data_IF_208555933555
#
_entry.id   IF_208555933555
#
_cell.length_a   1.000
_cell.length_b   1.000
_cell.length_c   1.000
_cell.angle_alpha   90.00
_cell.angle_beta   90.00
_cell.angle_gamma   90.00
#
_symmetry.space_group_name_H-M   'P 1'
#
loop_
_entity.id
_entity.type
_entity.pdbx_description
1 polymer ?
#
# COMPACT_ATOMS: atom_id res chain seq x y z
N UNK A 1 15.05 15.07 -20.31
CA UNK A 1 15.01 13.40 -19.08
C UNK A 1 13.16 13.40 -19.50
N UNK A 2 12.77 12.24 -19.87
CA UNK A 2 11.23 11.95 -19.46
C UNK A 2 10.84 10.43 -18.25
N UNK A 3 10.76 11.51 -17.38
CA UNK A 3 10.50 10.54 -16.41
C UNK A 3 9.00 9.74 -16.54
N UNK A 4 9.05 8.66 -15.94
CA UNK A 4 8.44 7.92 -15.52
C UNK A 4 6.69 8.21 -15.04
N UNK A 5 6.88 8.79 -14.42
CA UNK A 5 6.56 9.55 -13.11
C UNK A 5 5.39 10.99 -13.75
N UNK A 6 6.24 11.37 -14.76
CA UNK A 6 5.50 12.61 -15.12
C UNK A 6 4.53 12.01 -16.42
N UNK A 7 5.02 10.94 -16.92
CA UNK A 7 3.88 10.41 -18.09
C UNK A 7 2.70 10.71 -17.31
N UNK A 8 1.99 11.70 -18.10
CA UNK A 8 0.43 11.80 -17.76
C UNK A 8 -0.59 11.91 -18.88
N UNK A 9 -1.73 11.61 -18.89
CA UNK A 9 -2.57 11.78 -20.05
C UNK A 9 -3.19 13.37 -19.91
N UNK A 10 -4.26 13.32 -20.50
CA UNK A 10 -5.16 15.00 -20.85
C UNK A 10 -5.72 15.62 -19.18
N UNK A 11 -5.96 14.45 -18.55
CA UNK A 11 -6.47 14.79 -17.05
C UNK A 11 -5.56 14.60 -15.89
N UNK A 12 -4.20 14.66 -16.28
CA UNK A 12 -3.14 14.62 -15.53
C UNK A 12 -3.06 12.97 -14.87
N UNK A 13 -3.55 12.12 -15.36
CA UNK A 13 -3.32 10.96 -14.54
C UNK A 13 -2.09 10.16 -15.41
N UNK A 14 -1.76 9.64 -14.48
CA UNK A 14 -0.20 8.94 -14.80
C UNK A 14 -0.36 7.99 -15.42
N UNK A 15 0.08 7.77 -16.55
CA UNK A 15 -0.01 6.43 -18.08
C UNK A 15 -0.15 5.09 -17.82
N UNK A 16 1.14 4.53 -16.41
CA UNK A 16 1.21 3.84 -15.81
C UNK A 16 1.97 3.70 -14.92
N UNK A 17 1.42 3.20 -13.68
CA UNK A 17 1.91 2.89 -12.57
C UNK A 17 1.61 1.61 -11.61
N UNK A 18 2.81 1.46 -10.75
CA UNK A 18 2.54 -0.36 -9.37
C UNK A 18 1.25 -0.07 -9.18
N UNK A 19 0.45 0.37 -8.76
CA UNK A 19 -0.26 0.74 -7.75
C UNK A 19 -1.14 -0.27 -7.58
N UNK A 20 -1.92 -1.14 -8.18
CA UNK A 20 -2.19 -2.26 -8.42
C UNK A 20 -1.32 -3.30 -7.29
N UNK A 21 -0.59 -3.14 -7.51
CA UNK A 21 0.55 -4.34 -7.18
C UNK A 21 1.22 -4.02 -5.50
N UNK A 22 1.26 -3.02 -5.88
CA UNK A 22 1.69 -2.22 -4.29
C UNK A 22 0.68 -2.80 -3.52
N UNK A 23 -0.34 -2.39 -3.66
CA UNK A 23 -1.85 -2.84 -2.84
C UNK A 23 -1.75 -4.12 -2.52
N UNK A 24 -2.02 -4.95 -3.57
CA UNK A 24 -1.54 -6.44 -3.09
C UNK A 24 -0.58 -6.87 -2.70
N UNK A 25 0.51 -6.77 -2.85
CA UNK A 25 2.07 -7.26 -2.29
C UNK A 25 1.85 -6.32 -0.81
N UNK A 26 1.81 -5.32 -0.41
CA UNK A 26 1.35 -4.65 0.85
C UNK A 26 0.77 -5.85 1.74
N UNK A 27 -0.77 -5.81 0.89
CA UNK A 27 -1.57 -6.91 2.01
C UNK A 27 -1.21 -7.93 2.35
N UNK A 28 -0.17 -8.12 0.85
CA UNK A 28 0.10 -9.82 1.39
C UNK A 28 1.57 -9.93 2.92
N UNK A 29 2.48 -8.81 2.78
CA UNK A 29 3.45 -8.22 3.77
C UNK A 29 2.63 -8.16 5.09
N UNK A 30 1.64 -7.35 5.44
CA UNK A 30 0.61 -7.39 6.17
C UNK A 30 0.14 -8.81 6.89
N UNK A 31 -0.21 -9.54 6.26
CA UNK A 31 -0.77 -10.87 6.45
C UNK A 31 0.53 -11.69 6.74
N UNK A 32 1.14 -11.80 6.24
CA UNK A 32 3.26 -12.32 6.79
C UNK A 32 3.16 -12.07 8.21
N UNK A 33 2.53 -10.50 8.78
CA UNK A 33 2.73 -10.12 10.00
C UNK A 33 2.27 -10.09 11.18
N UNK A 34 0.29 -10.70 10.23
CA UNK A 34 -0.75 -10.87 11.45
C UNK A 34 -0.06 -12.41 11.53
N UNK A 35 -0.02 -13.45 10.57
CA UNK A 35 0.56 -14.84 11.28
C UNK A 35 2.09 -14.90 11.79
N UNK A 36 2.75 -13.81 11.88
CA UNK A 36 4.02 -13.90 12.68
C UNK A 36 3.41 -13.73 14.12
N UNK A 37 2.47 -12.63 14.28
CA UNK A 37 1.76 -12.29 15.52
C UNK A 37 1.15 -13.83 16.63
N UNK A 38 0.73 -14.32 15.24
CA UNK A 38 -0.37 -15.75 15.62
C UNK A 38 0.87 -16.58 16.63
N UNK A 39 2.34 -16.69 16.06
CA UNK A 39 3.09 -17.35 16.44
C UNK A 39 4.23 -16.59 17.99
N UNK A 40 3.36 -15.72 18.17
CA UNK A 40 4.27 -14.75 19.01
C UNK A 40 5.57 -14.14 18.73
N UNK A 41 5.73 -14.10 17.49
CA UNK A 41 6.88 -13.35 16.53
C UNK A 41 6.45 -12.39 15.97
N UNK A 42 7.75 -11.26 15.78
CA UNK A 42 7.65 -10.42 14.57
C UNK A 42 7.74 -10.68 13.28
N UNK A 43 7.71 -10.30 12.04
CA UNK A 43 7.25 -10.62 10.63
C UNK A 43 9.01 -11.15 10.55
N UNK A 44 9.43 -12.17 10.04
CA UNK A 44 11.11 -11.68 9.52
C UNK A 44 11.06 -11.21 8.24
N UNK A 45 12.65 -11.43 7.87
CA UNK A 45 12.87 -11.21 6.17
C UNK A 45 12.09 -11.71 5.20
N UNK A 46 11.48 -11.02 4.65
CA UNK A 46 10.82 -11.72 2.77
C UNK A 46 11.38 -10.99 1.59
N UNK A 47 11.99 -12.00 1.20
CA UNK A 47 12.37 -11.65 -0.33
C UNK A 47 10.97 -12.14 -1.50
N UNK A 48 11.79 -11.56 -3.04
CA UNK A 48 10.76 -11.31 -4.78
C UNK A 48 10.42 -13.03 -4.30
N UNK A 49 9.02 -13.07 -4.66
CA UNK A 49 8.26 -14.13 -5.55
C UNK A 49 8.66 -14.37 -6.11
N UNK A 50 8.73 -15.98 -6.60
CA UNK A 50 8.70 -16.07 -8.04
C UNK A 50 7.43 -15.89 -9.18
N UNK A 51 6.37 -15.81 -8.65
CA UNK A 51 4.87 -15.53 -9.11
C UNK A 51 4.09 -15.21 -7.86
N UNK A 52 2.86 -14.78 -8.28
CA UNK A 52 1.66 -14.70 -7.57
C UNK A 52 0.66 -15.99 -6.59
N UNK A 53 1.21 -16.90 -7.71
CA UNK A 53 0.54 -18.04 -7.38
C UNK A 53 1.16 -18.83 -6.40
N UNK A 54 2.62 -18.89 -6.57
CA UNK A 54 3.37 -19.60 -5.62
C UNK A 54 2.93 -18.87 -4.11
N UNK A 55 3.24 -17.25 -3.83
CA UNK A 55 2.91 -16.68 -2.77
C UNK A 55 1.67 -16.80 -2.30
N UNK A 56 0.89 -16.73 -3.13
CA UNK A 56 -0.24 -16.76 -2.61
C UNK A 56 -0.67 -18.34 -2.06
N UNK A 57 -0.69 -19.48 -2.56
CA UNK A 57 -0.79 -20.69 -2.19
C UNK A 57 0.26 -20.77 -0.49
N UNK A 58 1.74 -20.16 -0.50
CA UNK A 58 2.26 -20.20 0.63
C UNK A 58 1.63 -19.66 1.84
N UNK A 59 1.32 -18.40 1.19
CA UNK A 59 0.41 -17.85 2.37
C UNK A 59 -0.78 -17.66 2.89
N UNK A 60 -1.52 -18.68 2.29
CA UNK A 60 -2.84 -19.45 2.39
C UNK A 60 -2.55 -20.55 3.32
N UNK A 61 -1.36 -21.45 3.25
CA UNK A 61 -1.21 -22.36 4.39
C UNK A 61 -0.85 -22.26 5.00
N UNK A 62 -0.04 -21.15 5.38
CA UNK A 62 0.32 -20.16 6.35
C UNK A 62 -1.11 -19.85 7.32
N UNK A 63 -1.98 -19.58 7.10
CA UNK A 63 -3.13 -18.54 7.47
C UNK A 63 -4.06 -19.75 8.13
N UNK A 64 -3.96 -21.24 7.00
CA UNK A 64 -4.98 -21.79 7.31
C UNK A 64 -4.49 -22.62 8.45
N UNK A 65 -2.81 -22.79 8.69
CA UNK A 65 -2.69 -23.34 9.90
C UNK A 65 -2.71 -22.43 11.54
N UNK A 66 -2.87 -21.30 11.40
CA UNK A 66 -2.98 -20.24 12.35
C UNK A 66 -4.33 -20.80 13.30
N UNK A 67 -4.52 -20.54 14.74
CA UNK A 67 -5.49 -21.38 15.59
C UNK A 67 -6.47 -20.32 15.37
N UNK A 68 -6.30 -18.93 15.55
CA UNK A 68 -7.00 -17.64 15.27
C UNK A 68 -8.09 -18.03 14.25
N UNK A 69 -9.47 -17.06 13.99
CA UNK A 69 -9.83 -17.02 12.86
C UNK A 69 -9.64 -16.15 11.98
N UNK A 70 -10.00 -16.17 10.65
CA UNK A 70 -9.38 -15.43 9.81
C UNK A 70 -9.98 -13.85 10.53
N UNK A 71 -8.71 -12.72 10.43
CA UNK A 71 -9.08 -11.43 10.08
C UNK A 71 -10.07 -10.89 9.89
N UNK A 72 -10.60 -9.85 10.30
CA UNK A 72 -11.62 -8.68 9.26
C UNK A 72 -10.61 -7.49 8.99
N UNK A 73 -10.27 -7.09 8.09
CA UNK A 73 -9.94 -5.91 7.47
C UNK A 73 -10.63 -4.35 7.13
N UNK A 74 -9.95 -3.93 7.21
CA UNK A 74 -10.78 -2.34 6.48
C UNK A 74 -9.61 -1.99 5.32
N UNK A 75 -10.32 -1.29 4.66
CA UNK A 75 -9.14 -0.51 3.09
C UNK A 75 -9.71 0.78 2.96
N UNK A 76 -8.49 2.23 3.22
CA UNK A 76 -8.84 2.98 3.04
C UNK A 76 -8.75 3.65 1.72
N UNK A 77 -9.21 4.19 1.00
CA UNK A 77 -8.93 4.28 -0.43
C UNK A 77 -8.86 3.31 -1.17
N UNK A 78 -9.66 2.50 -1.07
CA UNK A 78 -10.41 1.11 -1.68
C UNK A 78 -10.48 1.50 -3.10
N UNK A 79 -10.89 2.77 -3.84
CA UNK A 79 -11.20 3.17 -5.16
C UNK A 79 -10.09 3.14 -6.33
N UNK A 80 -9.03 3.58 -5.18
CA UNK A 80 -8.29 3.77 -5.86
C UNK A 80 -7.23 2.49 -6.55
N UNK A 81 -6.22 2.35 -7.30
CA UNK A 81 -5.52 1.41 -7.52
C UNK A 81 -4.67 0.14 -6.56
N UNK A 82 -4.45 0.98 -6.02
CA UNK A 82 -3.53 0.12 -4.32
C UNK A 82 -4.96 -0.42 -3.57
N UNK A 83 -5.68 0.41 -2.90
CA UNK A 83 -6.88 0.12 -2.78
C UNK A 83 -7.81 -1.19 -3.36
N UNK A 84 -7.75 -1.48 -4.59
CA UNK A 84 -8.55 -2.50 -5.36
C UNK A 84 -7.60 -3.52 -5.16
N UNK A 85 -6.17 -3.56 -5.47
CA UNK A 85 -4.91 -5.06 -5.10
C UNK A 85 -4.94 -5.23 -3.45
N UNK A 86 -5.31 -4.41 -3.02
CA UNK A 86 -5.11 -4.65 -1.45
C UNK A 86 -6.54 -5.79 -1.20
N UNK A 87 -7.79 -4.96 -1.75
CA UNK A 87 -8.68 -5.34 -1.29
C UNK A 87 -8.65 -7.01 -2.00
N UNK A 88 -8.76 -6.99 -3.46
CA UNK A 88 -8.67 -8.00 -3.49
C UNK A 88 -7.66 -9.62 -3.49
N UNK A 89 -6.34 -8.83 -2.87
CA UNK A 89 -5.70 -10.29 -1.65
C UNK A 89 -6.55 -10.58 -0.79
N UNK A 90 -7.42 -9.63 -0.01
CA UNK A 90 -7.75 -9.90 0.94
C UNK A 90 -9.09 -10.77 0.64
N UNK A 91 -10.02 -10.53 -1.06
CA UNK A 91 -10.87 -11.74 -0.78
C UNK A 91 -10.99 -12.88 -1.14
N UNK A 92 -9.54 -12.80 -1.95
CA UNK A 92 -8.75 -14.24 -2.41
C UNK A 92 -8.26 -15.39 -1.26
N UNK A 93 -8.03 -14.51 0.07
CA UNK A 93 -7.73 -15.04 1.13
C UNK A 93 -8.76 -15.09 2.02
N UNK A 94 -10.09 -14.94 1.79
CA UNK A 94 -11.29 -15.24 2.27
C UNK A 94 -11.80 -14.51 3.33
N UNK A 95 -11.26 -13.36 3.60
CA UNK A 95 -11.09 -12.13 4.59
C UNK A 95 -12.16 -11.08 4.79
N UNK A 96 -12.97 -10.69 5.40
CA UNK A 96 -14.26 -10.05 5.36
C UNK A 96 -13.31 -8.36 5.80
N UNK A 97 -13.84 -7.55 4.04
CA UNK A 97 -13.29 -6.27 3.56
C UNK A 97 -14.11 -4.83 4.15
N UNK A 98 -14.03 -4.25 4.83
CA UNK A 98 -14.88 -2.75 4.52
C UNK A 98 -13.57 -2.14 3.37
N UNK A 99 -14.65 -1.53 2.91
CA UNK A 99 -13.99 -0.77 2.16
C UNK A 99 -14.64 0.84 2.23
N UNK A 100 -13.32 1.68 2.32
CA UNK A 100 -13.67 3.24 2.99
C UNK A 100 -13.36 3.98 1.68
N UNK A 101 -13.69 4.69 1.57
CA UNK A 101 -13.16 6.18 0.74
C UNK A 101 -13.14 7.75 0.88
N UNK A 102 -13.80 8.56 -0.18
CA UNK A 102 -13.70 10.08 0.46
C UNK A 102 -15.05 10.61 1.42
N UNK A 103 -16.03 9.66 0.96
CA UNK A 103 -17.10 10.03 1.56
C UNK A 103 -17.37 9.76 3.35
N UNK A 104 -16.35 7.83 3.50
CA UNK A 104 -16.69 7.49 4.72
C UNK A 104 -14.93 8.45 5.21
N UNK A 105 -14.42 9.12 4.73
CA UNK A 105 -13.39 9.59 5.82
C UNK A 105 -14.05 11.23 6.02
N UNK A 106 -14.96 11.97 5.23
CA UNK A 106 -15.32 13.05 5.11
C UNK A 106 -15.67 13.86 6.66
N UNK A 107 -15.98 13.01 7.62
CA UNK A 107 -16.21 13.29 9.15
C UNK A 107 -14.90 13.87 9.77
N UNK A 108 -13.66 13.74 9.34
CA UNK A 108 -12.21 14.09 9.30
C UNK A 108 -11.99 13.58 11.05
N UNK A 109 -12.59 12.21 11.21
CA UNK A 109 -12.36 11.06 12.47
C UNK A 109 -12.32 12.32 13.90
N UNK A 110 -12.17 11.48 14.86
CA UNK A 110 -11.77 9.67 14.76
C UNK A 110 -12.21 8.55 14.16
N UNK A 111 -11.36 7.61 13.69
CA UNK A 111 -12.20 6.35 13.01
C UNK A 111 -12.24 5.26 13.87
N UNK A 112 -12.84 5.41 14.61
CA UNK A 112 -13.11 4.03 15.89
C UNK A 112 -13.01 2.99 15.35
N UNK A 113 -13.91 2.79 13.81
CA UNK A 113 -14.45 1.39 12.98
C UNK A 113 -12.67 1.16 12.66
N UNK A 114 -11.73 1.76 12.32
CA UNK A 114 -10.28 1.50 12.30
C UNK A 114 -9.96 -0.05 13.12
N UNK A 115 -10.38 0.62 14.84
CA UNK A 115 -9.34 0.00 15.99
C UNK A 115 -10.29 -1.14 15.85
N UNK A 116 -11.51 -0.87 15.46
CA UNK A 116 -12.35 -2.60 15.40
C UNK A 116 -12.09 -3.61 14.12
N UNK A 117 -11.31 -3.56 13.23
CA UNK A 117 -10.83 -4.28 12.41
C UNK A 117 -9.56 -4.88 12.77
N UNK A 118 -9.07 -6.36 12.48
CA UNK A 118 -7.97 -6.95 12.92
C UNK A 118 -6.78 -6.43 11.74
N UNK A 119 -6.73 -6.35 10.86
CA UNK A 119 -6.17 -5.48 9.77
C UNK A 119 -6.52 -4.06 9.40
N UNK A 120 -6.09 -3.23 9.09
CA UNK A 120 -5.95 -1.75 8.52
C UNK A 120 -5.00 -1.28 7.49
N UNK A 121 -5.21 -1.30 6.50
CA UNK A 121 -5.11 -0.93 5.29
C UNK A 121 -5.06 0.93 4.53
N UNK A 122 -3.75 1.60 4.86
CA UNK A 122 -4.04 2.65 4.14
C UNK A 122 -3.35 2.67 2.50
N UNK A 123 -4.62 3.35 1.91
CA UNK A 123 -3.83 3.39 0.38
C UNK A 123 -4.60 4.59 -0.01
N UNK A 124 -4.19 5.69 0.75
CA UNK A 124 -4.58 7.40 0.63
C UNK A 124 -2.80 7.37 0.77
N UNK A 125 -2.27 8.21 -0.34
CA UNK A 125 -1.17 8.83 0.20
C UNK A 125 -1.77 10.15 0.53
N UNK A 126 -0.68 10.58 1.78
CA UNK A 126 -1.11 11.71 2.45
C UNK A 126 -0.76 13.11 1.95
N UNK A 127 -1.40 14.48 2.44
CA UNK A 127 -1.57 15.41 1.97
C UNK A 127 -1.80 16.38 2.87
N UNK A 128 -2.24 17.97 2.63
CA UNK A 128 -2.52 19.06 3.48
C UNK A 128 -3.99 18.54 3.65
N UNK A 129 -4.53 17.96 4.84
CA UNK A 129 -5.94 18.24 5.38
C UNK A 129 -6.34 16.66 4.78
N UNK A 130 -5.72 15.93 5.05
CA UNK A 130 -5.65 14.57 5.14
C UNK A 130 -5.92 14.35 6.87
N UNK A 131 -7.26 13.09 7.51
CA UNK A 131 -7.71 12.84 8.59
C UNK A 131 -6.75 12.27 9.02
N UNK A 132 -6.25 12.26 10.10
CA UNK A 132 -5.65 11.52 10.80
C UNK A 132 -6.11 10.38 10.89
N UNK A 133 -6.08 9.15 10.54
CA UNK A 133 -6.52 7.76 10.75
C UNK A 133 -6.28 6.94 11.96
N UNK A 134 -5.47 6.87 12.15
CA UNK A 134 -5.06 6.37 13.24
C UNK A 134 -3.65 6.59 14.57
N UNK A 135 -5.04 7.79 15.24
CA UNK A 135 -3.82 8.82 16.15
C UNK A 135 -2.94 8.02 17.30
N UNK A 136 -1.58 8.83 17.56
CA UNK A 136 -0.68 8.42 18.43
C UNK A 136 -1.70 7.20 19.75
N UNK A 137 -2.31 7.83 20.17
CA UNK A 137 -2.80 7.11 21.20
C UNK A 137 -3.71 5.82 21.58
N UNK A 138 -3.64 5.51 20.05
CA UNK A 138 -4.30 4.05 19.58
C UNK A 138 -3.63 2.69 20.28
N UNK A 139 -2.70 3.65 20.34
CA UNK A 139 -1.46 2.17 21.08
C UNK A 139 -2.21 1.67 22.31
N UNK A 140 -2.92 2.64 22.80
CA UNK A 140 -3.51 2.75 24.14
C UNK A 140 -4.30 2.20 24.53
N UNK A 141 -5.70 2.52 23.16
CA UNK A 141 -6.67 2.39 23.36
C UNK A 141 -7.33 0.66 23.22
N UNK A 142 -8.51 0.43 23.73
CA UNK A 142 -9.34 -0.70 23.72
C UNK A 142 -9.61 -0.93 21.64
N UNK A 143 -8.70 -2.42 21.66
CA UNK A 143 -8.43 -2.52 20.12
C UNK A 143 -8.13 -4.02 19.68
N UNK A 144 -9.22 -4.16 18.76
CA UNK A 144 -8.68 -5.13 17.77
C UNK A 144 -7.68 -5.14 17.15
N UNK A 145 -7.58 -4.21 16.55
CA UNK A 145 -6.21 -4.11 15.00
C UNK A 145 -4.75 -4.53 15.76
N UNK A 146 -4.38 -5.21 14.52
CA UNK A 146 -3.22 -6.04 14.99
C UNK A 146 -2.20 -5.60 14.18
N UNK A 147 -2.65 -5.28 13.19
CA UNK A 147 -1.70 -4.80 12.07
C UNK A 147 -1.85 -3.88 10.93
N UNK A 148 -1.30 -2.86 11.00
CA UNK A 148 -1.75 -1.75 10.21
C UNK A 148 -0.52 -1.95 8.77
N UNK A 149 -1.22 -1.88 7.20
CA UNK A 149 -0.14 -2.01 6.52
C UNK A 149 -0.16 -0.29 6.00
N UNK A 150 0.17 0.51 5.91
CA UNK A 150 0.59 1.76 5.07
C UNK A 150 1.39 1.64 3.81
N UNK A 151 0.54 1.12 3.37
CA UNK A 151 0.54 0.96 1.59
C UNK A 151 1.02 2.36 1.10
N UNK A 152 0.67 3.32 1.17
CA UNK A 152 1.09 4.35 0.79
C UNK A 152 1.96 5.25 1.65
N UNK A 153 2.77 4.66 2.52
CA UNK A 153 3.62 5.19 3.19
C UNK A 153 4.34 6.37 2.53
N UNK A 154 4.59 7.65 2.61
CA UNK A 154 5.62 8.42 2.48
C UNK A 154 6.61 8.93 3.57
N UNK A 155 7.98 8.74 3.67
CA UNK A 155 8.50 8.76 4.91
C UNK A 155 8.93 10.09 5.10
N UNK A 156 9.00 11.22 3.94
CA UNK A 156 9.23 12.59 3.68
C UNK A 156 8.39 13.45 3.99
N UNK A 157 6.81 12.73 4.22
CA UNK A 157 5.90 13.67 4.40
C UNK A 157 5.53 14.41 5.31
N UNK A 158 5.31 15.41 6.03
CA UNK A 158 4.82 16.18 7.41
C UNK A 158 3.48 15.83 7.54
N UNK A 159 2.44 14.75 6.93
CA UNK A 159 1.00 14.95 6.70
C UNK A 159 0.86 13.34 7.32
N UNK A 160 1.69 12.31 8.10
CA UNK A 160 1.48 11.08 8.31
C UNK A 160 0.28 10.97 8.64
N UNK A 161 -0.54 10.76 8.51
CA UNK A 161 -2.44 10.01 8.69
C UNK A 161 -1.86 9.02 9.90
N UNK A 162 -1.04 8.31 10.08
CA UNK A 162 -0.95 7.11 10.99
C UNK A 162 0.44 7.66 12.10
N UNK A 163 -0.24 8.64 12.92
CA UNK A 163 1.30 8.69 13.65
C UNK A 163 1.79 8.16 14.66
N UNK A 164 1.78 6.92 15.12
CA UNK A 164 2.48 5.56 15.50
C UNK A 164 3.50 4.97 15.02
N UNK A 165 4.18 5.43 14.48
CA UNK A 165 5.56 4.85 13.81
C UNK A 165 6.18 6.41 12.99
N UNK A 166 7.59 6.41 12.97
CA UNK A 166 8.42 7.32 12.19
C UNK A 166 9.22 7.22 11.24
N UNK A 167 9.28 6.12 10.90
CA UNK A 167 10.18 4.98 9.86
C UNK A 167 9.90 4.01 8.94
N UNK A 168 9.92 3.93 7.57
CA UNK A 168 9.46 3.12 6.96
C UNK A 168 10.42 1.71 7.47
N UNK A 169 9.40 0.51 7.05
CA UNK A 169 10.19 -0.72 7.04
C UNK A 169 10.74 -1.47 5.48
N UNK A 170 11.42 -2.49 6.00
CA UNK A 170 12.09 -2.92 4.73
C UNK A 170 11.84 -4.39 4.65
N UNK A 171 12.44 -4.60 3.75
CA UNK A 171 12.56 -6.15 3.37
C UNK A 171 13.17 -7.06 4.50
N UNK A 172 13.85 -6.40 5.15
CA UNK A 172 14.77 -7.35 6.22
C UNK A 172 13.85 -7.21 7.46
N UNK A 173 13.45 -5.89 8.00
CA UNK A 173 12.35 -5.91 9.08
C UNK A 173 11.34 -5.29 8.27
N UNK A 174 10.41 -6.44 7.91
CA UNK A 174 9.12 -5.92 7.45
C UNK A 174 8.29 -4.80 7.69
N UNK A 175 8.16 -5.54 9.61
CA UNK A 175 7.25 -4.67 10.20
C UNK A 175 7.95 -4.26 11.64
N UNK A 176 7.52 -2.76 11.88
CA UNK A 176 7.50 -2.55 13.30
C UNK A 176 6.21 -2.58 14.54
N UNK A 177 6.96 -3.20 15.56
CA UNK A 177 6.04 -3.48 16.45
C UNK A 177 5.75 -2.32 17.52
N UNK A 178 4.27 -1.35 17.28
CA UNK A 178 4.36 -0.42 18.35
C UNK A 178 3.58 -0.15 19.73
N UNK A 179 3.17 -1.61 19.86
CA UNK A 179 2.37 -1.99 20.82
C UNK A 179 2.06 -3.13 21.59
N UNK A 180 2.73 -3.50 22.71
CA UNK A 180 3.06 -5.44 22.67
C UNK A 180 0.80 -6.07 23.12
N UNK A 181 0.79 -5.25 23.94
CA UNK A 181 -1.08 -6.22 24.33
C UNK A 181 -1.91 -5.56 23.99
N UNK A 182 -2.85 -5.59 23.02
CA UNK A 182 -2.66 -6.63 21.88
C UNK A 182 -1.69 -6.38 21.26
N UNK A 183 -0.53 -7.29 20.11
CA UNK A 183 0.70 -6.78 19.76
C UNK A 183 -0.42 -5.58 18.34
N UNK A 184 0.47 -4.58 17.75
CA UNK A 184 0.30 -3.75 17.15
C UNK A 184 1.69 -3.66 16.46
N UNK A 185 1.54 -4.04 15.12
CA UNK A 185 2.54 -4.05 14.34
C UNK A 185 2.18 -3.06 12.62
N UNK A 186 3.28 -2.16 12.66
CA UNK A 186 3.15 -1.53 11.50
C UNK A 186 3.68 -1.84 10.45
N UNK A 187 3.87 -2.10 8.88
CA UNK A 187 4.18 -2.25 7.65
C UNK A 187 3.96 -1.15 6.99
N UNK A 188 5.20 -0.61 6.86
CA UNK A 188 5.41 0.75 5.80
C UNK A 188 7.00 0.43 4.60
N UNK A 189 6.81 -0.21 3.98
CA UNK A 189 7.48 -0.45 2.63
C UNK A 189 7.13 0.31 1.57
N UNK A 190 8.08 0.97 1.07
CA UNK A 190 7.96 2.12 -0.36
C UNK A 190 8.33 1.36 -1.56
N UNK A 191 8.81 0.08 -1.56
CA UNK A 191 9.00 -0.72 -2.87
C UNK A 191 7.95 -1.91 -2.96
N UNK A 192 7.00 -1.96 -1.96
CA UNK A 192 6.09 -3.23 -2.24
C UNK A 192 6.00 -4.04 -3.65
N UNK A 193 6.06 -3.37 -4.35
CA UNK A 193 5.61 -3.90 -6.40
C UNK A 193 6.73 -5.19 -5.97
N UNK A 194 8.02 -4.91 -5.96
CA UNK A 194 9.29 -5.79 -5.66
C UNK A 194 8.69 -7.25 -4.72
N UNK A 195 7.99 -7.40 -4.55
CA UNK A 195 7.76 -8.35 -3.86
C UNK A 195 6.96 -9.29 -4.67
N UNK A 196 6.07 -8.93 -5.77
CA UNK A 196 6.21 -9.75 -7.27
C UNK A 196 6.54 -9.43 -8.35
N UNK A 197 7.46 -9.40 -8.92
CA UNK A 197 8.36 -8.37 -9.41
C UNK A 197 7.42 -8.49 -11.06
N UNK A 198 7.83 -10.00 -11.15
CA UNK A 198 6.91 -10.53 -12.59
C UNK A 198 5.72 -9.85 -13.28
N UNK A 199 4.65 -9.95 -11.85
CA UNK A 199 3.30 -9.81 -12.77
C UNK A 199 3.47 -7.86 -12.42
N UNK A 200 3.88 -6.86 -11.53
CA UNK A 200 4.10 -5.83 -11.39
C UNK A 200 4.80 -5.10 -12.80
N UNK A 201 5.97 -5.84 -13.62
CA UNK A 201 6.70 -5.70 -14.84
C UNK A 201 5.99 -5.51 -15.67
N UNK A 202 5.18 -6.62 -15.71
CA UNK A 202 4.28 -7.29 -17.08
C UNK A 202 2.78 -6.21 -17.01
N UNK A 203 2.31 -5.97 -15.85
CA UNK A 203 1.19 -4.73 -15.72
C UNK A 203 1.71 -3.48 -16.50
N UNK A 204 2.69 -3.05 -15.50
CA UNK A 204 3.37 -1.74 -15.61
C UNK A 204 3.70 -1.67 -17.47
N UNK A 205 4.33 -2.90 -18.04
CA UNK A 205 4.75 -2.75 -18.99
C UNK A 205 3.99 -2.54 -20.26
N UNK A 206 2.54 -2.92 -19.59
CA UNK A 206 1.35 -2.98 -20.65
C UNK A 206 0.37 -1.68 -20.31
N UNK A 207 0.83 -1.08 -19.53
CA UNK A 207 0.18 0.28 -19.17
C UNK A 207 0.96 1.30 -20.47
N UNK A 208 2.37 0.71 -20.07
CA UNK A 208 3.11 1.76 -20.67
C UNK A 208 3.15 1.93 -22.39
N UNK A 209 2.43 0.64 -22.72
CA UNK A 209 2.96 0.18 -24.42
C UNK A 209 2.72 1.07 -25.27
N UNK A 210 1.08 1.42 -24.73
CA UNK A 210 0.42 2.89 -25.81
C UNK A 210 1.07 3.91 -25.51
N UNK A 211 1.81 4.12 -25.07
CA UNK A 211 2.25 5.40 -25.09
C UNK A 211 4.11 5.45 -25.64
N UNK A 212 5.03 4.07 -25.12
CA UNK A 212 5.78 4.21 -26.31
C UNK A 212 5.72 3.74 -27.78
N UNK A 213 4.04 2.95 -28.11
CA UNK A 213 4.33 3.15 -29.67
C UNK A 213 4.15 4.78 -30.46
N UNK A 214 3.75 6.01 -29.64
CA UNK A 214 4.24 6.97 -29.50
C UNK A 214 4.97 7.62 -29.81
N UNK A 215 6.31 7.12 -29.75
CA UNK A 215 8.33 7.64 -29.23
C UNK A 215 8.56 8.04 -31.13
N UNK A 216 8.05 8.73 -32.19
CA UNK A 216 7.77 9.27 -32.97
C UNK A 216 7.46 10.57 -32.94
N UNK A 217 6.72 10.70 -32.06
CA UNK A 217 5.93 12.18 -31.50
C UNK A 217 6.29 12.46 -30.47
N UNK A 218 7.63 12.57 -29.94
CA UNK A 218 7.62 13.35 -28.77
C UNK A 218 7.55 14.88 -28.71
N UNK A 219 6.92 15.42 -29.49
CA UNK A 219 6.86 16.95 -29.30
C UNK A 219 5.22 17.33 -28.92
N UNK A 220 4.55 15.77 -28.89
CA UNK A 220 2.67 15.77 -28.64
C UNK A 220 2.72 15.33 -27.63
N UNK A 221 1.12 15.56 -26.95
CA UNK A 221 0.52 14.44 -26.05
C UNK A 221 1.66 14.33 -25.07
N UNK A 222 1.64 13.22 -24.14
CA UNK A 222 2.37 12.79 -23.02
C UNK A 222 3.84 13.02 -22.88
N UNK A 223 4.33 12.98 -24.34
CA UNK A 223 5.88 13.28 -24.33
C UNK A 223 5.88 14.54 -23.92
N UNK A 224 5.39 15.47 -24.60
CA UNK A 224 5.43 17.01 -24.69
C UNK A 224 5.29 17.37 -23.43
N UNK A 225 4.14 17.12 -22.44
CA UNK A 225 3.87 17.13 -21.00
C UNK A 225 5.08 16.91 -20.15
N UNK A 226 5.85 15.99 -20.33
CA UNK A 226 6.80 15.51 -19.62
C UNK A 226 8.21 16.56 -19.85
N UNK A 227 8.15 16.43 -21.17
CA UNK A 227 9.33 17.51 -21.66
C UNK A 227 8.77 18.98 -20.98
N UNK A 228 8.44 19.40 -21.47
CA UNK A 228 7.60 21.05 -20.87
C UNK A 228 7.91 20.51 -18.99
N UNK A 229 7.63 19.77 -18.08
CA UNK A 229 7.95 19.73 -16.72
C UNK A 229 9.79 19.41 -16.70
N UNK A 230 10.35 18.52 -16.96
CA UNK A 230 12.17 19.02 -17.72
C UNK A 230 12.77 20.23 -17.52
N UNK A 231 11.76 20.83 -18.75
CA UNK A 231 12.42 22.16 -18.91
C UNK A 231 11.61 23.13 -17.69
N UNK A 232 11.16 23.22 -17.04
CA UNK A 232 10.40 23.41 -15.60
C UNK A 232 11.50 23.46 -15.01
N UNK A 233 11.99 22.03 -14.22
CA UNK A 233 13.07 22.11 -13.12
C UNK A 233 14.63 22.74 -14.00
N UNK A 234 14.89 22.43 -14.70
CA UNK A 234 16.13 22.71 -15.24
C UNK A 234 16.33 24.38 -15.32
N UNK A 235 15.04 25.23 -15.26
CA UNK A 235 15.51 26.87 -15.35
C UNK A 235 15.76 26.94 -13.76
N UNK A 236 15.20 26.17 -13.13
CA UNK A 236 15.14 26.59 -11.25
C UNK A 236 17.29 26.18 -10.83
N UNK A 237 17.86 25.40 -11.64
CA UNK A 237 19.44 25.04 -11.62
C UNK A 237 19.90 26.21 -11.84
#
# INVERSE_FOLDING_TARGET
>A
LYDLEYLVDESGRRVAAFGYWAGYAGAMVAMHCWIAQQNGSLCGPIGASADRAAALADLGAALNSCAEPTPSAIVIGALGRVGTGAADLCAELGLKVTKWDMAETASGGPFGEILQHDLFFNCILARPGTPVFVPAKAVSMPRNLRVIGDIACDPDSDYNPIPVYSTATDWAAPALRVADTPALDVMAIDNLPSLLPRESSEDFAAQLLPTLRNLDTLDQGVWRRAQMVFEQHLAEV
#
